data_IF_579944109918
#
_entry.id   IF_579944109918
#
_cell.length_a   1.000
_cell.length_b   1.000
_cell.length_c   1.000
_cell.angle_alpha   90.00
_cell.angle_beta   90.00
_cell.angle_gamma   90.00
#
_symmetry.space_group_name_H-M   'P 1'
#
loop_
_entity.id
_entity.type
_entity.pdbx_description
1 polymer ?
#
# COMPACT_ATOMS: atom_id res chain seq x y z
N UNK A 1 17.09 36.56 15.09
CA UNK A 1 17.70 35.50 15.89
C UNK A 1 18.75 34.41 15.11
N UNK A 2 19.54 33.94 15.19
CA UNK A 2 20.37 33.59 13.97
C UNK A 2 20.25 31.45 14.80
N UNK A 3 18.87 30.75 14.06
CA UNK A 3 19.43 29.53 13.97
C UNK A 3 20.52 29.02 13.91
N UNK A 4 21.23 28.28 14.34
CA UNK A 4 22.32 27.75 14.13
C UNK A 4 22.00 26.18 13.22
N UNK A 5 23.17 25.93 12.30
CA UNK A 5 22.96 25.42 11.18
C UNK A 5 22.79 23.92 12.05
N UNK A 6 23.62 23.75 13.23
CA UNK A 6 23.19 22.83 13.95
C UNK A 6 22.21 22.67 14.10
N UNK A 7 21.21 23.11 14.42
CA UNK A 7 19.63 22.61 14.73
C UNK A 7 18.61 22.19 13.53
N UNK A 8 19.41 23.05 13.03
CA UNK A 8 18.23 22.54 11.21
C UNK A 8 18.97 21.10 11.18
N UNK A 9 20.29 20.65 10.81
CA UNK A 9 20.99 19.49 10.71
C UNK A 9 20.00 18.32 11.49
N UNK A 10 19.59 18.84 13.20
CA UNK A 10 19.29 17.69 13.75
C UNK A 10 18.01 17.47 13.08
N UNK A 11 16.90 18.42 13.12
CA UNK A 11 15.89 18.44 12.86
C UNK A 11 15.53 17.48 11.44
N UNK A 12 16.77 17.64 10.42
CA UNK A 12 16.28 17.25 9.26
C UNK A 12 16.65 15.69 9.65
N UNK A 13 17.79 15.22 10.39
CA UNK A 13 18.26 13.98 11.06
C UNK A 13 17.33 12.79 11.33
N UNK A 14 16.31 13.99 12.62
CA UNK A 14 15.11 13.39 13.07
C UNK A 14 13.99 12.88 12.34
N UNK A 15 13.73 13.78 11.40
CA UNK A 15 12.28 13.28 9.99
C UNK A 15 12.87 12.73 9.66
N UNK A 16 14.16 12.22 8.71
CA UNK A 16 14.62 11.24 8.03
C UNK A 16 14.36 9.97 8.67
N UNK A 17 14.75 9.80 10.03
CA UNK A 17 14.65 8.51 11.07
C UNK A 17 13.20 8.22 11.13
N UNK A 18 12.19 8.80 11.21
CA UNK A 18 10.69 8.86 10.94
C UNK A 18 10.24 8.18 10.11
N UNK A 19 10.98 8.33 8.85
CA UNK A 19 10.18 8.14 7.81
C UNK A 19 11.16 6.86 7.10
N UNK A 20 11.68 6.27 7.43
CA UNK A 20 12.22 4.44 7.62
C UNK A 20 10.94 3.27 7.84
N UNK A 21 9.95 3.70 8.83
CA UNK A 21 8.98 2.61 9.17
C UNK A 21 7.74 2.66 8.30
N UNK A 22 8.28 2.51 7.08
CA UNK A 22 6.71 2.53 6.73
C UNK A 22 6.54 1.23 6.16
N UNK A 23 6.10 -0.24 6.62
CA UNK A 23 6.07 -1.61 6.78
C UNK A 23 5.03 -1.43 5.50
N UNK A 24 5.56 -2.30 4.51
CA UNK A 24 5.07 -1.95 3.09
C UNK A 24 4.23 -3.18 2.67
N UNK A 25 3.21 -3.54 2.81
CA UNK A 25 2.33 -4.94 2.70
C UNK A 25 2.26 -5.15 1.15
N UNK A 26 3.13 -6.42 0.50
CA UNK A 26 3.19 -6.88 -0.40
C UNK A 26 1.84 -7.43 -0.63
N UNK A 27 1.43 -7.68 -2.22
CA UNK A 27 0.07 -8.20 -3.06
C UNK A 27 0.66 -9.28 -3.71
N UNK A 28 1.94 -9.44 -3.50
CA UNK A 28 3.11 -10.74 -4.82
C UNK A 28 2.05 -12.09 -3.94
N UNK A 29 2.05 -12.73 -4.79
CA UNK A 29 1.52 -14.43 -4.25
C UNK A 29 2.75 -15.45 -3.20
N UNK A 30 3.75 -14.74 -3.98
CA UNK A 30 4.96 -15.48 -3.35
C UNK A 30 5.34 -15.08 -1.37
N UNK A 31 5.05 -13.82 -1.35
CA UNK A 31 5.89 -12.71 -0.08
C UNK A 31 4.70 -12.87 1.31
N UNK A 32 5.21 -13.66 2.15
CA UNK A 32 4.51 -13.79 3.27
C UNK A 32 4.94 -13.26 4.37
N UNK A 33 4.21 -12.57 4.98
CA UNK A 33 4.43 -11.88 6.54
C UNK A 33 5.04 -12.47 7.10
N UNK A 34 5.76 -12.45 8.45
CA UNK A 34 6.63 -12.95 9.52
C UNK A 34 5.26 -13.33 10.13
N UNK A 35 4.34 -12.91 10.53
CA UNK A 35 3.13 -13.24 11.47
C UNK A 35 1.94 -14.38 10.79
N UNK A 36 2.33 -14.30 9.48
CA UNK A 36 1.70 -15.62 8.56
C UNK A 36 2.81 -16.46 8.34
N UNK A 37 4.15 -16.62 8.83
CA UNK A 37 4.23 -17.40 8.58
C UNK A 37 4.01 -18.80 9.32
N UNK A 38 4.17 -20.28 9.33
CA UNK A 38 3.54 -21.31 10.47
C UNK A 38 2.34 -21.57 11.00
N UNK A 39 1.26 -20.84 9.92
CA UNK A 39 -0.07 -20.55 10.15
C UNK A 39 -0.40 -22.07 9.60
N UNK A 40 -1.20 -22.96 9.86
CA UNK A 40 -1.82 -24.02 8.89
C UNK A 40 -3.15 -23.16 8.56
N UNK A 41 -3.26 -23.40 7.05
CA UNK A 41 -4.32 -23.06 6.06
C UNK A 41 -5.15 -23.69 5.43
N UNK A 42 -6.09 -23.55 5.12
CA UNK A 42 -6.62 -24.47 4.02
C UNK A 42 -6.30 -24.16 2.86
N UNK A 43 -6.24 -25.02 1.81
CA UNK A 43 -6.07 -24.98 0.30
C UNK A 43 -6.75 -25.31 -0.21
N UNK A 44 -7.52 -24.58 -1.89
CA UNK A 44 -8.65 -24.76 -2.28
C UNK A 44 -7.90 -24.86 -3.49
N UNK A 45 -8.31 -25.95 -4.56
CA UNK A 45 -7.58 -26.60 -5.39
C UNK A 45 -8.73 -26.01 -6.53
N UNK A 46 -8.46 -25.51 -7.90
CA UNK A 46 -9.25 -25.66 -9.16
C UNK A 46 -8.34 -25.31 -10.91
N UNK A 47 -9.19 -24.75 -11.44
CA UNK A 47 -8.76 -24.49 -12.37
C UNK A 47 -9.18 -22.93 -13.17
N UNK A 48 -8.14 -22.51 -13.51
CA UNK A 48 -8.60 -20.96 -14.50
C UNK A 48 -8.76 -21.07 -15.38
N UNK A 49 -10.58 -20.44 -15.20
CA UNK A 49 -11.35 -20.36 -16.03
C UNK A 49 -11.39 -19.19 -17.08
N UNK A 50 -10.73 -18.36 -16.48
CA UNK A 50 -10.37 -16.85 -17.24
C UNK A 50 -9.03 -15.77 -16.42
N UNK A 51 -9.11 -15.10 -17.26
CA UNK A 51 -7.73 -14.15 -16.81
C UNK A 51 -8.29 -13.02 -17.23
N UNK A 52 -8.17 -11.96 -16.52
CA UNK A 52 -8.24 -10.09 -17.26
C UNK A 52 -7.61 -9.64 -16.39
N UNK A 53 -6.30 -8.86 -16.99
CA UNK A 53 -5.56 -7.83 -16.38
C UNK A 53 -6.98 -6.74 -15.74
N UNK A 54 -5.87 -6.31 -14.67
CA UNK A 54 -6.77 -5.13 -14.26
C UNK A 54 -5.71 -4.05 -13.41
N UNK A 55 -6.50 -2.56 -12.93
CA UNK A 55 -5.16 -2.20 -12.09
C UNK A 55 -5.67 -2.28 -10.78
N UNK A 56 -5.05 -2.41 -9.71
CA UNK A 56 -5.18 -2.61 -8.34
C UNK A 56 -4.88 -0.93 -7.96
N UNK A 57 -6.32 -0.34 -7.19
CA UNK A 57 -5.46 1.38 -6.84
C UNK A 57 -4.51 1.44 -5.87
N UNK A 58 -3.83 2.69 -5.97
CA UNK A 58 -2.51 3.04 -4.80
C UNK A 58 -3.47 3.28 -3.65
N UNK A 59 -2.51 3.45 -2.74
CA UNK A 59 -3.05 3.31 -1.23
C UNK A 59 -3.00 5.27 -1.04
N UNK A 60 -4.04 5.66 -0.73
CA UNK A 60 -4.13 7.14 -0.68
C UNK A 60 -4.03 7.66 1.25
N UNK A 61 -4.10 6.53 1.75
CA UNK A 61 -4.37 6.70 2.93
C UNK A 61 -2.83 6.79 3.83
N UNK A 62 -2.04 6.38 3.61
CA UNK A 62 -0.62 6.97 3.76
C UNK A 62 -0.02 8.53 2.81
N UNK A 63 -0.20 8.44 1.97
CA UNK A 63 -0.15 9.39 1.05
C UNK A 63 -0.61 10.96 1.72
N UNK A 64 -1.94 11.22 2.39
CA UNK A 64 -2.36 11.95 2.81
C UNK A 64 -1.89 12.08 4.35
N UNK A 65 -1.81 10.71 4.84
CA UNK A 65 -1.44 11.35 6.40
C UNK A 65 -0.04 12.01 6.22
N UNK A 66 1.05 11.70 5.23
CA UNK A 66 2.23 11.80 5.65
C UNK A 66 2.46 13.24 5.00
N UNK A 67 1.79 13.15 3.84
CA UNK A 67 1.13 14.89 3.52
C UNK A 67 0.57 15.86 3.90
N UNK A 68 -0.11 15.81 5.27
CA UNK A 68 -0.62 16.47 6.03
C UNK A 68 0.34 17.20 7.38
N UNK A 69 0.97 16.12 7.56
CA UNK A 69 2.16 16.34 8.91
C UNK A 69 2.67 17.26 8.26
N UNK A 70 3.35 17.26 6.90
CA UNK A 70 4.14 18.02 6.47
C UNK A 70 3.93 19.21 5.90
N UNK A 71 2.74 19.10 5.44
CA UNK A 71 1.92 20.49 5.17
C UNK A 71 1.76 21.07 6.59
N UNK A 72 1.07 20.81 7.29
CA UNK A 72 1.04 21.44 8.87
C UNK A 72 2.10 22.31 9.39
N UNK A 73 3.30 21.10 9.03
CA UNK A 73 4.50 21.66 9.75
C UNK A 73 4.94 22.96 8.77
N UNK A 74 4.86 23.20 8.14
CA UNK A 74 5.59 23.95 6.84
C UNK A 74 4.52 24.70 6.65
N UNK A 75 2.92 25.01 6.61
CA UNK A 75 2.10 26.13 7.08
C UNK A 75 2.48 27.02 8.54
N UNK A 76 2.59 26.08 9.67
CA UNK A 76 2.80 26.50 11.05
C UNK A 76 3.73 27.82 10.69
N UNK A 77 5.14 27.39 10.06
CA UNK A 77 5.96 28.04 9.85
C UNK A 77 6.19 29.46 9.11
N UNK A 78 5.02 30.12 8.81
CA UNK A 78 4.63 30.76 7.45
C UNK A 78 4.75 32.51 8.35
N UNK A 79 3.64 32.54 9.52
CA UNK A 79 3.50 33.33 10.40
C UNK A 79 4.28 33.42 12.40
N UNK A 80 4.73 34.27 12.49
CA UNK A 80 4.92 34.24 14.17
C UNK A 80 3.84 34.72 15.02
N UNK A 81 2.97 34.60 14.78
CA UNK A 81 1.44 34.67 15.66
C UNK A 81 0.95 33.70 16.05
N UNK A 82 0.59 33.01 17.00
CA UNK A 82 -0.27 31.80 17.25
C UNK A 82 -1.33 31.68 16.56
N UNK A 83 -2.33 32.21 16.78
CA UNK A 83 -3.76 32.69 15.84
C UNK A 83 -3.44 31.93 14.39
N UNK A 84 -2.42 33.16 14.16
CA UNK A 84 -1.96 32.92 12.26
C UNK A 84 -1.45 31.82 12.02
N UNK A 85 -0.40 31.24 12.91
CA UNK A 85 0.28 30.19 12.75
C UNK A 85 -0.35 28.67 12.65
N UNK A 86 -1.69 28.79 13.26
CA UNK A 86 -2.47 27.63 13.65
C UNK A 86 -3.53 27.72 12.26
N UNK A 87 -3.69 28.78 11.74
CA UNK A 87 -4.80 28.72 10.61
C UNK A 87 -3.79 28.20 9.30
N UNK A 88 -2.47 28.66 9.43
CA UNK A 88 -1.09 28.14 8.49
C UNK A 88 -1.13 26.41 8.40
N UNK A 89 -1.41 26.36 9.45
CA UNK A 89 -1.05 24.90 9.90
C UNK A 89 -2.00 24.12 9.58
N UNK A 90 -3.41 24.62 9.63
CA UNK A 90 -4.61 23.58 9.10
C UNK A 90 -4.45 23.84 7.23
N UNK A 91 -4.33 24.90 6.96
CA UNK A 91 -4.33 24.88 5.05
C UNK A 91 -3.30 24.05 5.11
N UNK A 92 -2.21 23.97 5.24
CA UNK A 92 -1.27 23.73 4.74
C UNK A 92 -1.34 22.20 5.10
N UNK A 93 -1.77 21.50 6.71
CA UNK A 93 -2.24 20.16 6.24
C UNK A 93 -3.24 19.70 5.17
N UNK A 94 -4.20 20.87 5.01
CA UNK A 94 -5.16 20.49 3.84
C UNK A 94 -4.42 19.96 2.38
N UNK A 95 -3.71 21.18 1.81
CA UNK A 95 -3.52 21.11 0.78
C UNK A 95 -2.28 20.16 0.66
N UNK A 96 -1.47 19.65 2.07
CA UNK A 96 -0.43 18.88 1.93
C UNK A 96 -1.02 17.18 1.64
N UNK A 97 -1.94 17.11 2.75
CA UNK A 97 -2.40 15.50 2.13
C UNK A 97 -3.37 15.34 1.13
N UNK A 98 -4.02 16.25 0.34
CA UNK A 98 -4.42 16.12 -0.96
C UNK A 98 -3.44 16.35 -1.76
N UNK A 99 -2.36 16.75 -1.96
CA UNK A 99 -1.29 16.44 -2.94
C UNK A 99 -0.25 14.94 -2.34
N UNK A 100 -0.36 14.96 -1.20
CA UNK A 100 0.38 13.40 -0.65
C UNK A 100 -0.55 12.29 -1.29
N UNK A 101 -1.67 12.61 -1.03
CA UNK A 101 -2.60 11.49 -1.48
C UNK A 101 -2.55 10.87 -3.02
N UNK A 102 -3.00 12.29 -3.75
CA UNK A 102 -2.50 12.20 -5.59
C UNK A 102 -0.96 12.03 -5.71
N UNK A 103 -0.12 11.46 -5.10
CA UNK A 103 0.90 11.37 -4.95
C UNK A 103 1.34 10.12 -4.74
N UNK A 104 1.21 9.78 -3.72
CA UNK A 104 1.16 8.12 -3.05
C UNK A 104 0.01 7.01 -3.88
N UNK A 105 -1.15 7.67 -4.32
CA UNK A 105 -2.01 7.05 -5.40
C UNK A 105 -1.41 6.27 -6.43
N UNK A 106 -0.52 8.01 -7.22
CA UNK A 106 -0.15 7.32 -8.48
C UNK A 106 1.16 6.32 -8.76
N UNK A 107 1.92 6.43 -7.36
CA UNK A 107 3.44 5.54 -7.51
C UNK A 107 3.28 4.39 -6.80
N UNK A 108 1.94 4.39 -5.96
CA UNK A 108 1.43 3.20 -5.33
C UNK A 108 -0.03 1.82 -6.16
N UNK A 109 -0.35 2.55 -7.47
CA UNK A 109 -1.20 2.21 -8.22
C UNK A 109 -0.11 0.65 -8.72
N UNK A 110 -0.43 -0.42 -9.02
CA UNK A 110 -0.11 -1.71 -9.53
C UNK A 110 -0.65 -2.55 -10.78
N UNK A 111 -0.24 -2.90 -11.91
CA UNK A 111 -0.71 -4.33 -12.24
C UNK A 111 -1.47 -5.29 -11.56
N UNK A 112 -2.32 -5.61 -11.45
CA UNK A 112 -3.09 -6.79 -10.97
C UNK A 112 -3.39 -7.69 -12.31
N UNK A 113 -3.94 -8.87 -11.83
CA UNK A 113 -4.11 -9.80 -12.54
C UNK A 113 -5.61 -10.27 -11.63
N UNK A 114 -7.23 -10.54 -12.75
CA UNK A 114 -8.17 -10.82 -11.93
C UNK A 114 -8.28 -12.24 -12.50
N UNK A 115 -7.96 -13.60 -11.57
CA UNK A 115 -8.41 -14.73 -12.15
C UNK A 115 -9.57 -15.24 -11.65
N UNK A 116 -10.83 -15.55 -12.39
CA UNK A 116 -11.69 -16.70 -12.64
C UNK A 116 -11.60 -17.88 -12.74
N UNK A 117 -11.76 -19.10 -10.97
CA UNK A 117 -11.62 -19.88 -10.77
C UNK A 117 -12.61 -21.05 -10.57
N UNK A 118 -12.59 -22.05 -11.55
CA UNK A 118 -13.78 -23.66 -10.65
C UNK A 118 -12.90 -23.86 -10.04
N UNK A 119 -13.29 -24.03 -8.73
CA UNK A 119 -12.54 -25.26 -7.53
C UNK A 119 -13.21 -26.16 -8.15
N UNK A 120 -12.56 -27.28 -7.17
CA UNK A 120 -12.49 -28.69 -7.26
C UNK A 120 -14.59 -29.40 -6.42
N UNK A 121 -14.59 -28.65 -5.74
CA UNK A 121 -16.02 -28.14 -5.24
C UNK A 121 -16.82 -27.50 -5.61
N UNK A 122 -17.14 -27.43 -7.30
CA UNK A 122 -17.88 -26.87 -8.06
C UNK A 122 -18.18 -25.27 -7.70
N UNK A 123 -17.58 -24.91 -6.95
CA UNK A 123 -17.69 -22.92 -7.27
C UNK A 123 -16.99 -22.60 -8.11
N UNK A 124 -17.35 -21.43 -8.50
CA UNK A 124 -16.87 -20.35 -8.95
C UNK A 124 -15.92 -19.20 -8.43
N UNK A 125 -15.37 -18.54 -8.14
CA UNK A 125 -14.30 -17.74 -7.28
C UNK A 125 -13.54 -16.58 -8.22
N UNK A 126 -13.79 -15.18 -7.88
CA UNK A 126 -12.67 -14.34 -8.96
C UNK A 126 -11.61 -13.94 -7.48
N UNK A 127 -10.64 -13.96 -7.60
CA UNK A 127 -9.24 -13.25 -7.31
C UNK A 127 -8.98 -12.36 -7.73
N UNK A 128 -8.28 -11.22 -7.68
CA UNK A 128 -7.55 -10.37 -7.39
C UNK A 128 -6.10 -10.02 -6.89
N UNK A 129 -5.11 -10.36 -7.58
CA UNK A 129 -3.94 -10.25 -6.91
C UNK A 129 -2.89 -9.51 -8.30
N UNK A 130 -1.75 -8.60 -7.38
CA UNK A 130 -0.83 -8.59 -7.66
C UNK A 130 -0.27 -8.79 -8.95
N UNK A 131 0.33 -8.78 -9.71
CA UNK A 131 1.06 -9.55 -10.89
C UNK A 131 2.74 -10.19 -10.65
N UNK A 132 2.31 -11.31 -10.67
CA UNK A 132 3.57 -11.77 -9.80
C UNK A 132 4.51 -12.45 -10.90
N UNK A 133 6.03 -13.48 -10.43
CA UNK A 133 6.77 -14.20 -11.38
C UNK A 133 5.77 -14.56 -12.39
N UNK A 134 4.81 -15.23 -12.13
CA UNK A 134 3.99 -16.63 -13.00
C UNK A 134 2.87 -15.48 -13.29
N UNK A 135 2.54 -16.07 -15.17
CA UNK A 135 1.80 -15.67 -15.76
C UNK A 135 0.75 -16.50 -16.04
N UNK A 136 -0.17 -16.51 -15.33
CA UNK A 136 -1.38 -17.33 -15.50
C UNK A 136 -2.13 -17.20 -16.90
N UNK A 137 -2.91 -18.36 -17.00
CA UNK A 137 -3.73 -19.03 -18.49
C UNK A 137 -4.74 -19.39 -17.82
N UNK A 138 -5.90 -19.54 -18.97
CA UNK A 138 -6.63 -20.08 -18.72
C UNK A 138 -6.21 -21.81 -19.10
N UNK A 139 -6.90 -22.56 -18.06
CA UNK A 139 -6.86 -24.02 -18.10
C UNK A 139 -5.33 -24.48 -17.06
N UNK A 140 -4.22 -23.29 -16.93
CA UNK A 140 -3.87 -23.68 -15.85
C UNK A 140 -4.60 -24.25 -14.27
N UNK A 141 -3.69 -25.09 -13.40
CA UNK A 141 -3.99 -25.81 -12.45
C UNK A 141 -3.73 -24.79 -11.18
N UNK A 142 -4.58 -24.58 -10.40
CA UNK A 142 -3.83 -23.13 -9.18
C UNK A 142 -4.60 -23.96 -7.78
N UNK A 143 -3.81 -23.78 -6.93
CA UNK A 143 -4.40 -23.71 -5.12
C UNK A 143 -4.57 -22.08 -4.95
N UNK A 144 -5.57 -22.14 -4.01
CA UNK A 144 -5.60 -20.99 -3.32
C UNK A 144 -5.98 -20.89 -1.86
N UNK A 145 -4.57 -20.07 -1.49
CA UNK A 145 -4.50 -19.94 0.11
C UNK A 145 -5.10 -18.80 0.65
N UNK A 146 -5.73 -19.19 1.90
CA UNK A 146 -6.31 -17.77 2.35
C UNK A 146 -5.99 -17.36 3.64
N UNK A 147 -5.43 -16.20 3.64
CA UNK A 147 -4.50 -15.42 4.92
C UNK A 147 -5.10 -14.53 5.27
N UNK A 148 -5.38 -14.42 6.85
CA UNK A 148 -6.68 -13.20 7.69
C UNK A 148 -7.35 -12.67 6.70
N UNK A 149 -7.90 -13.55 5.98
CA UNK A 149 -9.47 -13.07 4.73
C UNK A 149 -8.76 -12.31 3.27
N UNK A 150 -7.47 -12.51 3.46
CA UNK A 150 -7.00 -12.31 1.56
C UNK A 150 -6.68 -13.81 1.07
N UNK A 151 -6.98 -13.83 0.05
CA UNK A 151 -6.82 -15.29 -0.58
C UNK A 151 -6.04 -14.83 -2.03
N UNK A 152 -4.51 -15.62 -1.73
CA UNK A 152 -3.75 -15.77 -3.11
C UNK A 152 -3.89 -16.72 -3.74
N UNK A 153 -3.55 -16.77 -4.91
CA UNK A 153 -3.41 -18.13 -6.65
C UNK A 153 -2.07 -18.02 -6.35
N UNK A 154 -1.44 -19.53 -6.56
CA UNK A 154 -0.35 -19.93 -7.45
C UNK A 154 -0.82 -21.15 -7.87
N UNK A 155 -0.04 -21.17 -8.91
CA UNK A 155 0.10 -22.56 -9.91
C UNK A 155 0.51 -23.66 -8.72
N UNK A 156 -0.79 -24.69 -9.15
CA UNK A 156 -0.85 -26.30 -8.48
C UNK A 156 0.79 -26.68 -9.31
N UNK A 157 1.31 -27.33 -8.67
CA UNK A 157 2.87 -28.42 -9.13
C UNK A 157 2.71 -29.75 -9.28
#
# INVERSE_FOLDING_TARGET
MKISNTIIGSIIIGVLALLSGCAYSSLQPETYSRDAAQEMRNVFYGEVVKVKTVNIEGDIKSGSLVGGVVGAAAGSGISDGEIESSIGATLGAAVGSALGSKLSQKITKKEGVQLTINLDDNRTVSVVQEVGEYQFKRGDLVELVTIKGKTRVSPSQ
#
